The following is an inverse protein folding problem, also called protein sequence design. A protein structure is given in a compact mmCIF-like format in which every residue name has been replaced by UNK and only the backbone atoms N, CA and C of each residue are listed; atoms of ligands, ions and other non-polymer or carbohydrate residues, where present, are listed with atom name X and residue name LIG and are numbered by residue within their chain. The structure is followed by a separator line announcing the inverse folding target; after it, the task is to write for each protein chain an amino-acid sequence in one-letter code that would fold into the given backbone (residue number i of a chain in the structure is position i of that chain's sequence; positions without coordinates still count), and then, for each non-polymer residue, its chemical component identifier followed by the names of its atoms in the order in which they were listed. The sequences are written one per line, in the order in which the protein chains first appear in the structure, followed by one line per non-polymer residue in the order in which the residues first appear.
data_IF_851673440403
#
_entry.id   IF_851673440403
#
_cell.length_a   1.000
_cell.length_b   1.000
_cell.length_c   1.000
_cell.angle_alpha   90.00
_cell.angle_beta   90.00
_cell.angle_gamma   90.00
#
_symmetry.space_group_name_H-M   'P 1'
#
loop_
_entity.id
_entity.type
_entity.pdbx_description
1 polymer ?
#
# COMPACT_ATOMS: atom_id res chain seq x y z
N UNK A 1 14.42 -51.29 -26.62
CA UNK A 1 13.35 -50.71 -26.13
C UNK A 1 14.18 -49.08 -25.60
N UNK A 2 13.92 -48.48 -26.58
CA UNK A 2 14.01 -47.09 -25.55
C UNK A 2 12.55 -46.30 -24.96
N UNK A 3 12.75 -46.84 -23.92
CA UNK A 3 12.22 -45.87 -23.07
C UNK A 3 12.46 -44.50 -22.73
N UNK A 4 11.48 -43.93 -23.06
CA UNK A 4 10.85 -42.43 -22.60
C UNK A 4 11.17 -42.47 -21.07
N UNK A 5 12.53 -42.88 -20.31
CA UNK A 5 12.41 -42.24 -18.62
C UNK A 5 12.83 -40.89 -19.08
N UNK A 6 12.29 -39.68 -18.63
CA UNK A 6 13.11 -38.31 -18.89
C UNK A 6 14.18 -38.47 -17.82
N UNK A 7 15.86 -37.81 -18.52
CA UNK A 7 16.58 -37.88 -18.03
C UNK A 7 16.64 -37.08 -16.68
N UNK A 8 16.94 -37.09 -16.06
CA UNK A 8 17.18 -36.28 -14.84
C UNK A 8 17.58 -34.54 -15.35
N UNK A 9 18.13 -34.68 -16.03
CA UNK A 9 18.86 -33.29 -16.44
C UNK A 9 17.43 -32.63 -17.10
N UNK A 10 16.45 -33.30 -18.23
CA UNK A 10 15.37 -32.36 -18.69
C UNK A 10 14.08 -32.39 -17.37
N UNK A 11 14.40 -33.04 -15.88
CA UNK A 11 13.93 -32.73 -15.14
C UNK A 11 13.76 -31.38 -14.82
N UNK A 12 15.58 -31.31 -14.38
CA UNK A 12 16.16 -29.86 -13.45
C UNK A 12 15.89 -28.98 -14.29
N UNK A 13 15.97 -29.18 -15.86
CA UNK A 13 15.85 -27.92 -16.80
C UNK A 13 14.63 -27.69 -16.85
N UNK A 14 13.57 -28.01 -16.85
CA UNK A 14 12.11 -28.04 -16.82
C UNK A 14 12.08 -27.24 -15.38
N UNK A 15 12.15 -27.36 -14.27
CA UNK A 15 12.15 -27.41 -12.82
C UNK A 15 13.18 -25.84 -13.03
N UNK A 16 14.07 -25.40 -12.92
CA UNK A 16 14.43 -24.40 -12.98
C UNK A 16 13.81 -23.29 -14.42
N UNK A 17 13.24 -24.01 -15.27
CA UNK A 17 12.56 -22.62 -16.44
C UNK A 17 11.38 -22.45 -15.46
N UNK A 18 10.44 -23.38 -14.63
CA UNK A 18 9.51 -23.24 -14.35
C UNK A 18 9.91 -21.85 -12.74
N UNK A 19 10.63 -22.15 -12.49
CA UNK A 19 11.16 -21.70 -11.10
C UNK A 19 11.55 -19.47 -11.77
N UNK A 20 12.20 -19.73 -12.75
CA UNK A 20 12.22 -18.32 -13.38
C UNK A 20 10.93 -18.00 -13.62
N UNK A 21 10.58 -18.45 -14.56
CA UNK A 21 8.90 -18.17 -14.75
C UNK A 21 8.35 -17.29 -13.75
N UNK A 22 7.89 -18.16 -12.60
CA UNK A 22 7.33 -17.88 -10.69
C UNK A 22 8.44 -16.59 -10.60
N UNK A 23 9.57 -16.52 -10.38
CA UNK A 23 10.10 -15.38 -9.51
C UNK A 23 9.98 -13.84 -11.08
N UNK A 24 10.29 -14.39 -12.30
CA UNK A 24 9.27 -12.96 -12.98
C UNK A 24 7.86 -12.82 -12.95
N UNK A 25 7.19 -13.66 -12.55
CA UNK A 25 6.09 -13.29 -12.02
C UNK A 25 5.55 -12.74 -10.97
N UNK A 26 6.40 -13.09 -10.35
CA UNK A 26 6.47 -12.33 -8.94
C UNK A 26 7.31 -10.98 -8.88
N UNK A 27 8.29 -11.12 -9.59
CA UNK A 27 8.60 -9.47 -9.27
C UNK A 27 7.53 -8.50 -10.58
N UNK A 28 6.97 -8.72 -11.07
CA UNK A 28 6.28 -8.44 -11.81
C UNK A 28 4.69 -7.74 -11.20
N UNK A 29 4.69 -8.80 -10.28
CA UNK A 29 3.31 -8.29 -9.03
C UNK A 29 4.03 -7.76 -7.90
N UNK A 30 5.08 -7.33 -7.77
CA UNK A 30 5.61 -7.16 -6.76
C UNK A 30 5.00 -5.40 -6.82
N UNK A 31 4.39 -5.36 -6.13
CA UNK A 31 4.31 -3.47 -6.04
C UNK A 31 5.45 -3.23 -4.94
N UNK A 32 6.19 -2.37 -5.42
CA UNK A 32 7.26 -1.50 -4.94
C UNK A 32 6.36 -0.69 -3.77
N UNK A 33 6.10 -0.79 -2.13
CA UNK A 33 5.71 0.22 -1.67
C UNK A 33 6.15 1.49 -1.53
N UNK A 34 7.33 1.26 -2.22
CA UNK A 34 7.92 3.04 -2.29
C UNK A 34 7.76 3.77 -3.79
N UNK A 35 6.87 2.75 -4.87
CA UNK A 35 6.60 3.96 -5.87
C UNK A 35 5.08 3.83 -5.97
N UNK A 36 4.61 4.45 -4.90
CA UNK A 36 3.36 5.64 -4.76
C UNK A 36 4.16 6.80 -5.26
N UNK A 37 4.60 6.67 -6.50
CA UNK A 37 4.97 7.77 -7.03
C UNK A 37 3.86 8.39 -7.48
N UNK A 38 3.43 9.87 -6.54
CA UNK A 38 2.51 10.45 -7.12
C UNK A 38 3.31 11.30 -8.19
N UNK A 39 2.36 11.61 -9.46
CA UNK A 39 2.87 12.44 -10.44
C UNK A 39 2.92 13.65 -9.75
N UNK A 40 3.96 14.51 -10.10
CA UNK A 40 3.80 15.87 -9.88
C UNK A 40 3.01 16.62 -10.34
N UNK A 41 2.18 16.29 -11.06
CA UNK A 41 0.97 16.76 -11.69
C UNK A 41 -0.22 16.22 -10.56
N UNK A 42 -0.66 15.08 -9.54
CA UNK A 42 -1.55 14.46 -8.92
C UNK A 42 -1.84 16.01 -7.56
N UNK A 43 -3.06 15.95 -7.64
CA UNK A 43 -3.58 17.21 -6.81
C UNK A 43 -2.78 17.06 -5.23
N UNK A 44 -3.10 18.04 -4.70
CA UNK A 44 -2.39 18.27 -3.43
C UNK A 44 -3.16 18.43 -2.56
N UNK A 45 -3.58 17.65 -1.43
CA UNK A 45 -5.03 18.61 -0.52
C UNK A 45 -4.42 18.28 1.11
N UNK A 46 -5.02 19.15 1.84
CA UNK A 46 -4.03 19.92 2.79
C UNK A 46 -5.16 19.32 3.63
N UNK A 47 -4.94 18.47 5.06
CA UNK A 47 -6.02 18.06 5.61
C UNK A 47 -5.36 19.10 7.25
N UNK A 48 -6.31 19.06 7.90
CA UNK A 48 -6.61 20.06 9.17
C UNK A 48 -7.53 19.44 10.12
N UNK A 49 -7.12 18.51 11.21
CA UNK A 49 -7.95 18.67 12.21
C UNK A 49 -8.17 19.34 12.98
N UNK A 50 -9.42 19.40 13.35
CA UNK A 50 -9.85 20.69 14.03
C UNK A 50 -9.51 19.77 15.56
N UNK A 51 -9.57 21.07 16.63
CA UNK A 51 -9.02 21.06 17.70
C UNK A 51 -7.22 20.17 18.00
N UNK A 52 -7.01 20.10 18.89
CA UNK A 52 -5.70 19.36 19.37
C UNK A 52 -4.93 20.10 20.55
N UNK A 53 -4.15 19.21 21.33
CA UNK A 53 -3.08 19.76 21.56
C UNK A 53 -4.09 20.07 23.23
N UNK A 54 -4.00 21.04 23.94
CA UNK A 54 -4.77 21.44 25.04
C UNK A 54 -6.15 21.74 25.08
N UNK A 55 -6.51 21.96 23.50
CA UNK A 55 -7.82 22.01 22.98
C UNK A 55 -8.70 21.10 22.64
N UNK A 56 -9.74 20.49 23.68
CA UNK A 56 -10.01 18.85 23.38
C UNK A 56 -11.19 19.27 22.59
N UNK A 57 -11.79 20.45 22.56
CA UNK A 57 -13.19 20.85 21.94
C UNK A 57 -14.09 20.03 23.04
N UNK A 58 -15.52 20.07 22.01
CA UNK A 58 -16.55 19.76 23.33
C UNK A 58 -15.86 18.40 23.73
N UNK A 59 -16.51 17.95 25.12
CA UNK A 59 -16.77 16.41 25.62
C UNK A 59 -17.92 15.84 25.91
N UNK A 60 -18.13 14.95 25.09
CA UNK A 60 -19.52 14.21 25.18
C UNK A 60 -19.34 12.50 25.48
N UNK A 61 -19.88 12.38 26.58
CA UNK A 61 -19.77 10.68 27.44
C UNK A 61 -18.07 10.69 27.11
N UNK A 62 -17.80 11.55 27.87
CA UNK A 62 -16.17 11.15 28.10
C UNK A 62 -15.13 11.51 26.83
N UNK A 63 -15.79 11.56 25.35
CA UNK A 63 -14.64 11.27 24.06
C UNK A 63 -14.93 12.70 23.91
N UNK A 64 -13.09 13.67 23.59
CA UNK A 64 -13.03 14.49 23.45
C UNK A 64 -13.43 15.04 21.74
N UNK A 65 -13.63 15.82 21.24
CA UNK A 65 -13.62 16.21 20.01
C UNK A 65 -12.79 16.09 19.02
N UNK A 66 -11.45 16.25 19.28
CA UNK A 66 -10.02 16.50 19.12
C UNK A 66 -9.36 15.09 18.81
N UNK A 67 -9.96 13.78 19.56
CA UNK A 67 -10.01 12.75 19.20
C UNK A 67 -10.75 12.28 18.26
N UNK A 68 -11.95 12.46 17.76
CA UNK A 68 -12.70 12.19 16.68
C UNK A 68 -12.11 12.90 15.56
N UNK A 69 -11.38 14.08 15.77
CA UNK A 69 -11.55 14.80 14.53
C UNK A 69 -10.10 14.24 13.90
N UNK A 70 -8.86 13.73 14.62
CA UNK A 70 -7.73 13.07 14.13
C UNK A 70 -8.16 12.13 13.45
N UNK A 71 -9.15 11.42 14.16
CA UNK A 71 -9.29 9.51 13.75
C UNK A 71 -10.22 10.27 12.41
N UNK A 72 -11.04 10.55 12.25
CA UNK A 72 -11.66 10.98 10.67
C UNK A 72 -10.51 11.68 9.71
N UNK A 73 -9.45 12.72 10.33
CA UNK A 73 -8.53 13.28 9.41
C UNK A 73 -7.38 11.86 8.95
N UNK A 74 -6.74 11.02 9.79
CA UNK A 74 -6.58 10.05 8.95
C UNK A 74 -7.06 9.18 8.55
N UNK A 75 -8.18 8.56 8.49
CA UNK A 75 -9.27 8.24 7.50
C UNK A 75 -9.45 8.63 6.11
N UNK A 76 -9.40 10.05 6.60
CA UNK A 76 -9.41 10.80 5.11
C UNK A 76 -8.45 10.88 4.70
N UNK A 77 -7.11 10.58 5.29
CA UNK A 77 -5.78 10.94 4.39
C UNK A 77 -5.73 9.42 3.79
N UNK A 78 -5.69 8.53 4.54
CA UNK A 78 -5.83 7.36 3.90
C UNK A 78 -6.63 7.07 2.76
N UNK A 79 -7.74 7.01 2.00
CA UNK A 79 -8.61 7.34 1.59
C UNK A 79 -8.01 8.18 -0.03
N UNK A 80 -7.55 9.26 0.61
CA UNK A 80 -6.99 10.25 -0.78
C UNK A 80 -6.01 9.61 -1.36
N UNK A 81 -5.07 9.35 -0.35
CA UNK A 81 -3.74 8.61 -1.12
C UNK A 81 -4.39 7.34 -1.63
N UNK A 82 -4.99 6.56 -1.52
CA UNK A 82 -5.46 4.94 -2.42
C UNK A 82 -6.15 5.72 -3.83
N UNK A 83 -6.49 6.82 -3.67
CA UNK A 83 -7.49 7.97 -5.22
C UNK A 83 -6.31 8.42 -5.70
N UNK A 84 -4.93 8.34 -4.90
CA UNK A 84 -3.92 9.10 -6.20
C UNK A 84 -3.39 10.52 -5.71
N UNK A 85 -4.03 11.01 -4.62
CA UNK A 85 -4.60 12.27 -4.28
C UNK A 85 -2.73 12.55 -3.48
N UNK A 86 -2.49 13.28 -3.34
CA UNK A 86 -1.51 14.10 -2.68
C UNK A 86 -2.09 14.59 -1.14
N UNK A 87 -1.62 14.29 0.26
CA UNK A 87 -2.02 14.74 1.12
C UNK A 87 -0.72 14.86 2.39
N UNK A 88 -1.01 16.19 2.50
CA UNK A 88 -0.31 17.09 3.70
C UNK A 88 -1.21 16.84 4.76
N UNK A 89 -0.80 16.71 6.28
CA UNK A 89 -1.51 17.20 7.46
C UNK A 89 -0.89 18.07 8.30
N UNK A 90 -1.37 18.90 8.69
CA UNK A 90 -0.84 19.71 9.39
C UNK A 90 -1.15 19.38 11.03
#
# INVERSE_FOLDING_TARGET
VDRILPRPVTFLTALLLGAGVIAMFWAAFRENPDEIGFSESAPLVIVDAGHGGEDGGTVVFGILEKDITLDLALKLEKELVKRGVRVEMT
#
